data_IF_137795882627
#
_entry.id   IF_137795882627
#
_cell.length_a   1.000
_cell.length_b   1.000
_cell.length_c   1.000
_cell.angle_alpha   90.00
_cell.angle_beta   90.00
_cell.angle_gamma   90.00
#
_symmetry.space_group_name_H-M   'P 1'
#
loop_
_entity.id
_entity.type
_entity.pdbx_description
1 polymer ?
#
# COMPACT_ATOMS: atom_id res chain seq x y z
N UNK A 1 -12.15 14.65 -15.23
CA UNK A 1 -12.19 14.00 -13.76
C UNK A 1 -13.55 13.62 -14.01
N UNK A 2 -14.23 12.78 -13.41
CA UNK A 2 -15.55 12.67 -13.44
C UNK A 2 -16.39 13.31 -12.41
N UNK A 3 -17.19 13.93 -13.01
CA UNK A 3 -18.36 14.99 -12.17
C UNK A 3 -18.83 14.39 -11.32
N UNK A 4 -18.86 13.01 -10.40
CA UNK A 4 -19.04 12.48 -9.29
C UNK A 4 -18.32 13.14 -8.26
N UNK A 5 -16.59 13.23 -8.65
CA UNK A 5 -15.70 13.20 -8.09
C UNK A 5 -15.51 14.84 -7.24
N UNK A 6 -16.27 15.53 -8.50
CA UNK A 6 -16.11 17.30 -7.93
C UNK A 6 -17.66 17.43 -7.33
N UNK A 7 -18.86 16.87 -7.57
CA UNK A 7 -20.16 17.08 -6.74
C UNK A 7 -19.82 16.32 -5.32
N UNK A 8 -19.22 15.52 -4.84
CA UNK A 8 -19.04 15.63 -3.59
C UNK A 8 -17.53 16.15 -2.68
N UNK A 9 -16.56 16.41 -3.62
CA UNK A 9 -16.02 17.88 -3.30
C UNK A 9 -16.67 18.98 -2.86
N UNK A 10 -17.68 18.94 -3.31
CA UNK A 10 -18.18 20.45 -2.94
C UNK A 10 -18.82 20.12 -2.17
N UNK A 11 -19.93 19.07 -1.80
CA UNK A 11 -20.97 18.33 -0.63
C UNK A 11 -20.04 18.28 0.58
N UNK A 12 -18.85 17.78 0.38
CA UNK A 12 -17.82 17.67 1.61
C UNK A 12 -17.41 18.96 2.40
N UNK A 13 -16.85 20.11 1.65
CA UNK A 13 -15.73 20.94 1.65
C UNK A 13 -16.78 22.19 1.66
N UNK A 14 -18.13 22.74 1.20
CA UNK A 14 -18.53 23.30 1.46
C UNK A 14 -18.26 24.52 0.58
N UNK A 15 -17.72 24.42 -0.65
CA UNK A 15 -17.41 25.37 -1.39
C UNK A 15 -15.49 26.04 -0.79
N UNK A 16 -15.09 25.22 0.42
CA UNK A 16 -13.60 25.85 0.46
C UNK A 16 -12.73 25.31 -0.23
N UNK A 17 -13.12 24.05 -1.16
CA UNK A 17 -12.31 23.75 -2.03
C UNK A 17 -12.16 23.79 -3.87
N UNK A 18 -11.36 25.34 -3.28
CA UNK A 18 -10.94 26.50 -4.52
C UNK A 18 -10.78 24.97 -5.50
N UNK A 19 -11.01 25.94 -6.91
CA UNK A 19 -10.47 25.65 -8.25
C UNK A 19 -8.71 25.45 -8.24
N UNK A 20 -7.85 26.01 -7.27
CA UNK A 20 -6.81 25.53 -7.53
C UNK A 20 -6.14 24.23 -6.07
N UNK A 21 -7.30 24.25 -6.03
CA UNK A 21 -6.72 22.28 -5.07
C UNK A 21 -7.39 21.66 -5.63
N UNK A 22 -8.35 21.71 -6.80
CA UNK A 22 -8.38 20.74 -7.74
C UNK A 22 -7.19 20.78 -8.53
N UNK A 23 -6.77 21.96 -9.67
CA UNK A 23 -5.84 21.62 -10.14
C UNK A 23 -4.52 20.59 -9.43
N UNK A 24 -4.67 21.53 -8.59
CA UNK A 24 -3.38 20.40 -7.64
C UNK A 24 -3.76 19.09 -7.57
N UNK A 25 -4.56 18.65 -7.43
CA UNK A 25 -5.42 17.41 -7.45
C UNK A 25 -5.18 16.81 -8.77
N UNK A 26 -5.53 17.59 -9.85
CA UNK A 26 -5.89 16.67 -11.11
C UNK A 26 -4.28 16.27 -11.52
N UNK A 27 -3.06 16.85 -11.30
CA UNK A 27 -2.07 17.23 -11.44
C UNK A 27 -1.07 15.93 -10.75
N UNK A 28 -1.61 15.95 -9.58
CA UNK A 28 -0.97 14.76 -8.86
C UNK A 28 -1.65 13.06 -9.32
N UNK A 29 -2.74 13.22 -9.40
CA UNK A 29 -3.72 11.92 -10.30
C UNK A 29 -3.31 11.83 -11.13
N UNK A 30 -2.80 12.43 -12.33
CA UNK A 30 -1.93 12.29 -13.52
C UNK A 30 -1.09 12.08 -13.83
N UNK A 31 0.29 12.52 -12.83
CA UNK A 31 1.37 11.99 -12.82
C UNK A 31 1.38 10.35 -12.25
N UNK A 32 0.60 10.08 -10.98
CA UNK A 32 0.48 8.82 -10.48
C UNK A 32 0.08 7.83 -11.70
N UNK A 33 -1.06 8.33 -12.17
CA UNK A 33 -1.56 7.11 -13.24
C UNK A 33 -0.69 6.96 -14.20
N UNK A 34 0.45 7.84 -14.68
CA UNK A 34 1.37 7.04 -15.47
C UNK A 34 2.64 6.58 -14.88
N UNK A 35 2.72 6.20 -13.43
CA UNK A 35 3.23 5.66 -12.95
C UNK A 35 3.18 3.77 -12.52
N UNK A 36 1.70 3.89 -12.76
CA UNK A 36 0.76 2.55 -12.62
C UNK A 36 0.73 2.02 -13.93
N UNK A 37 1.80 0.79 -13.95
CA UNK A 37 1.88 0.00 -15.32
C UNK A 37 1.33 -1.36 -15.19
N UNK A 38 0.79 -2.04 -14.29
CA UNK A 38 0.51 -3.52 -13.95
C UNK A 38 -1.46 -3.13 -14.25
N UNK A 39 -1.64 -4.27 -14.83
CA UNK A 39 -3.04 -4.48 -15.28
C UNK A 39 -3.78 -4.67 -14.36
N UNK A 40 -4.43 -4.27 -13.64
CA UNK A 40 -5.50 -4.73 -12.46
C UNK A 40 -6.59 -6.07 -13.11
N UNK A 41 -6.43 -7.57 -12.34
CA UNK A 41 -7.29 -8.37 -12.80
C UNK A 41 -8.93 -7.97 -12.91
N UNK A 42 -10.17 -7.93 -13.42
CA UNK A 42 -10.87 -6.87 -13.56
C UNK A 42 -12.05 -8.02 -12.34
N UNK A 43 -12.31 -8.81 -12.25
CA UNK A 43 -12.97 -9.69 -11.32
C UNK A 43 -12.55 -10.68 -10.36
N UNK A 44 -12.63 -11.28 -9.17
CA UNK A 44 -12.13 -11.91 -8.73
C UNK A 44 -12.85 -13.41 -8.77
N UNK A 45 -12.10 -14.17 -8.61
CA UNK A 45 -12.63 -15.63 -8.29
C UNK A 45 -11.84 -16.50 -7.35
N UNK A 46 -12.34 -18.04 -7.77
CA UNK A 46 -12.05 -18.91 -6.46
C UNK A 46 -10.07 -19.30 -6.56
N UNK A 47 -9.71 -18.60 -7.26
CA UNK A 47 -7.92 -18.68 -7.52
C UNK A 47 -7.24 -17.64 -6.69
N UNK A 48 -8.09 -16.68 -6.62
CA UNK A 48 -7.61 -15.03 -5.55
C UNK A 48 -8.08 -15.37 -4.01
N UNK A 49 -6.73 -16.47 -3.69
CA UNK A 49 -6.66 -16.73 -2.34
C UNK A 49 -5.87 -15.81 -1.93
N UNK A 50 -6.14 -14.99 -0.43
CA UNK A 50 -4.87 -14.20 -0.08
C UNK A 50 -4.42 -14.63 1.37
N UNK A 51 -3.22 -14.44 1.52
CA UNK A 51 -2.92 -14.21 2.83
C UNK A 51 -2.51 -12.45 3.65
N UNK A 52 -3.24 -12.53 4.72
CA UNK A 52 -3.25 -11.30 5.62
C UNK A 52 -1.87 -12.33 7.13
N UNK A 53 -0.87 -10.90 7.37
CA UNK A 53 0.25 -11.49 8.02
C UNK A 53 0.80 -9.79 8.35
N UNK A 54 0.96 -10.22 9.60
CA UNK A 54 2.43 -8.84 9.66
C UNK A 54 3.41 -9.06 9.12
N UNK A 55 4.54 -8.14 8.74
CA UNK A 55 5.19 -7.86 8.17
C UNK A 55 6.66 -8.54 8.99
N UNK A 56 6.27 -8.51 10.57
CA UNK A 56 6.78 -9.00 11.32
C UNK A 56 7.11 -10.46 11.82
N UNK A 57 5.73 -10.98 11.31
CA UNK A 57 5.53 -12.57 11.36
C UNK A 57 6.88 -13.55 11.49
N UNK A 58 7.29 -13.13 10.59
CA UNK A 58 8.48 -14.32 9.76
C UNK A 58 10.32 -13.74 10.07
N UNK A 59 10.31 -15.06 10.81
CA UNK A 59 11.80 -14.46 11.32
C UNK A 59 12.94 -15.51 10.84
N UNK A 60 14.28 -14.56 10.98
CA UNK A 60 15.88 -15.41 10.58
C UNK A 60 16.65 -14.73 11.68
N UNK A 61 17.53 -15.34 11.77
CA UNK A 61 19.09 -15.25 12.02
C UNK A 61 19.61 -14.32 11.84
N UNK A 62 19.61 -14.13 10.37
CA UNK A 62 20.56 -13.69 9.66
C UNK A 62 19.90 -12.40 8.94
N UNK A 63 18.66 -12.29 8.68
CA UNK A 63 17.80 -11.12 8.19
C UNK A 63 16.82 -10.60 9.05
N UNK A 64 16.61 -9.38 8.42
CA UNK A 64 14.84 -8.69 9.19
C UNK A 64 13.69 -9.16 8.63
N UNK A 65 12.47 -8.29 8.86
CA UNK A 65 11.33 -9.72 8.80
C UNK A 65 10.94 -9.33 7.51
N UNK A 66 10.95 -8.65 6.62
CA UNK A 66 10.49 -8.75 5.69
C UNK A 66 11.06 -8.91 4.47
N UNK A 67 12.36 -8.87 4.52
CA UNK A 67 13.21 -9.96 3.62
C UNK A 67 13.51 -11.56 3.88
N UNK A 68 12.92 -11.58 5.47
CA UNK A 68 12.91 -12.87 5.51
C UNK A 68 11.56 -13.74 4.95
N UNK A 69 10.08 -12.75 5.08
CA UNK A 69 8.99 -13.41 4.52
C UNK A 69 9.27 -13.23 3.48
N UNK A 70 10.13 -12.61 2.33
CA UNK A 70 10.11 -12.41 0.90
C UNK A 70 10.20 -13.61 0.61
N UNK A 71 11.47 -14.65 0.98
CA UNK A 71 11.91 -15.47 0.82
C UNK A 71 11.24 -16.49 0.90
N UNK A 72 10.74 -16.63 2.27
CA UNK A 72 9.85 -17.98 2.33
C UNK A 72 8.35 -17.75 1.75
N UNK A 73 7.96 -16.71 1.32
CA UNK A 73 6.92 -16.66 0.57
C UNK A 73 7.34 -17.13 -0.45
N UNK A 74 8.40 -16.95 -1.55
CA UNK A 74 8.93 -17.13 -2.81
C UNK A 74 9.03 -18.65 -2.86
N UNK A 75 9.60 -19.46 -1.39
CA UNK A 75 10.08 -20.30 -1.70
C UNK A 75 8.94 -21.31 -1.18
N UNK A 76 7.85 -20.85 -0.15
CA UNK A 76 6.91 -22.01 0.28
C UNK A 76 5.24 -21.73 -0.14
N UNK A 77 4.69 -20.59 -0.10
CA UNK A 77 3.58 -19.72 -0.10
C UNK A 77 3.17 -19.63 -1.51
N UNK A 78 3.80 -19.04 -2.45
CA UNK A 78 3.37 -18.24 -3.76
C UNK A 78 2.53 -19.61 -4.51
N UNK A 79 2.65 -20.60 -4.96
CA UNK A 79 1.61 -21.40 -5.63
C UNK A 79 0.75 -21.14 -4.39
N UNK A 80 0.43 -21.05 -3.80
CA UNK A 80 -1.05 -21.48 -2.92
C UNK A 80 -1.71 -19.63 -2.94
N UNK A 81 -1.22 -18.73 -2.49
CA UNK A 81 -1.33 -17.46 -2.14
C UNK A 81 -1.50 -16.46 -3.58
N UNK A 82 -2.59 -15.87 -3.91
CA UNK A 82 -2.36 -15.22 -5.27
C UNK A 82 -2.09 -13.52 -4.90
N UNK A 83 -2.17 -13.54 -3.84
CA UNK A 83 -1.97 -12.17 -3.09
C UNK A 83 -1.54 -12.40 -1.51
N UNK A 84 -0.79 -10.81 -1.13
CA UNK A 84 -0.29 -10.67 0.38
C UNK A 84 -0.91 -9.20 1.10
N UNK A 85 -1.64 -9.31 1.43
CA UNK A 85 -2.00 -8.36 2.60
C UNK A 85 -1.00 -8.41 3.92
N UNK A 86 0.16 -7.32 3.68
CA UNK A 86 0.92 -6.89 4.77
C UNK A 86 0.08 -6.08 5.84
N UNK A 87 -0.69 -6.26 6.92
CA UNK A 87 -0.54 -5.41 8.16
C UNK A 87 0.18 -3.92 8.65
N UNK A 88 0.34 -3.07 9.18
CA UNK A 88 1.05 -2.16 8.85
C UNK A 88 2.74 -2.35 9.32
N UNK A 89 3.31 -1.65 8.37
CA UNK A 89 4.67 -2.04 8.44
C UNK A 89 5.72 -0.75 8.36
N UNK A 90 5.14 0.48 8.86
CA UNK A 90 5.60 1.84 8.59
C UNK A 90 5.84 2.05 10.15
N UNK A 91 6.66 3.30 10.54
CA UNK A 91 6.97 3.55 11.97
C UNK A 91 6.02 4.12 12.57
N UNK A 92 5.37 3.59 13.59
CA UNK A 92 3.98 3.58 14.27
C UNK A 92 4.61 3.89 15.99
N UNK A 93 3.67 4.57 16.81
CA UNK A 93 3.69 4.71 18.03
C UNK A 93 2.95 4.26 19.01
N UNK A 94 1.54 3.88 18.57
CA UNK A 94 0.82 2.60 19.32
C UNK A 94 -0.51 1.66 18.38
N UNK A 95 -0.98 1.00 18.88
CA UNK A 95 -2.15 0.56 17.76
C UNK A 95 -2.00 -0.79 17.21
N UNK A 96 -0.81 -1.45 17.48
CA UNK A 96 0.33 -2.33 17.21
C UNK A 96 0.45 -2.10 15.48
N UNK A 97 0.76 -1.04 15.17
CA UNK A 97 0.75 -0.65 13.21
C UNK A 97 -0.19 0.36 13.00
N UNK A 98 -0.84 0.39 13.50
CA UNK A 98 -2.13 1.30 12.88
C UNK A 98 -2.05 3.31 13.55
N UNK A 99 -1.32 3.32 14.27
CA UNK A 99 -0.91 4.81 14.91
C UNK A 99 0.62 5.41 14.10
N UNK A 100 0.37 5.27 12.99
CA UNK A 100 1.55 5.11 11.91
C UNK A 100 2.17 7.08 12.32
N UNK A 101 3.69 6.69 12.31
CA UNK A 101 3.94 7.92 12.18
C UNK A 101 5.02 8.95 11.06
N UNK A 102 4.77 7.72 10.17
CA UNK A 102 5.70 8.41 8.86
C UNK A 102 5.10 7.58 7.95
N UNK A 103 4.41 7.85 6.67
CA UNK A 103 3.84 7.30 5.73
C UNK A 103 4.77 7.38 4.36
N UNK A 104 6.09 7.24 4.62
CA UNK A 104 6.80 7.38 3.58
C UNK A 104 7.99 6.69 4.10
N UNK A 105 7.85 6.23 5.33
CA UNK A 105 8.90 5.24 6.20
C UNK A 105 8.80 3.54 5.91
N UNK A 106 9.76 2.87 5.83
CA UNK A 106 9.27 1.48 6.24
C UNK A 106 9.74 1.40 6.86
N UNK A 107 9.59 0.85 8.45
CA UNK A 107 9.83 0.95 10.21
C UNK A 107 11.17 0.13 9.90
N UNK A 108 12.26 0.55 10.47
CA UNK A 108 13.63 0.06 10.50
C UNK A 108 13.66 -1.65 11.07
N UNK A 109 12.55 -1.74 12.21
CA UNK A 109 12.73 -2.78 12.43
C UNK A 109 12.06 -4.24 11.58
N UNK A 110 10.94 -3.57 11.09
CA UNK A 110 10.45 -4.83 9.37
C UNK A 110 11.89 -4.82 8.00
N UNK A 111 12.08 -4.09 8.34
CA UNK A 111 13.64 -4.21 7.42
C UNK A 111 13.51 -3.65 5.92
N UNK A 112 13.68 -2.41 5.07
CA UNK A 112 12.70 -2.48 3.60
C UNK A 112 14.07 -3.26 2.94
N UNK A 113 13.01 -4.36 1.68
CA UNK A 113 13.39 -5.00 0.97
C UNK A 113 14.12 -3.56 -0.06
N UNK A 114 14.98 -3.52 -0.90
CA UNK A 114 15.64 -3.15 -1.57
C UNK A 114 14.73 -3.06 -2.95
N UNK A 115 14.02 -2.02 -3.09
CA UNK A 115 13.14 -2.33 -4.50
C UNK A 115 11.16 -1.82 -3.95
N UNK A 116 10.80 -2.02 -2.29
CA UNK A 116 10.05 -1.87 -1.78
C UNK A 116 9.69 -0.43 -1.82
N UNK A 117 9.31 0.83 -2.42
CA UNK A 117 8.73 2.26 -2.10
C UNK A 117 7.32 1.75 -1.97
N UNK A 118 6.65 2.06 -0.53
CA UNK A 118 5.46 2.49 -0.22
C UNK A 118 4.89 2.71 -0.98
N UNK A 119 5.04 3.46 -2.27
CA UNK A 119 4.51 4.26 -3.55
C UNK A 119 4.48 3.49 -4.62
N UNK A 120 4.80 2.42 -4.83
CA UNK A 120 4.62 1.57 -5.93
C UNK A 120 3.51 1.12 -6.03
#
# INVERSE_FOLDING_TARGET
>A
MKQKITDYLDEIYGGTFTATHLQKLVTRLESAKRLITQRRKKHWDESDVVLITYADQFHSNDLKPLPTFNQFYHQWLQSIFSHVHLLPFYPWSSDDGFSVIDYHQVASEAGGVAGYSATR
#
